data_IF_470423968643
#
_entry.id   IF_470423968643
#
_cell.length_a   1.000
_cell.length_b   1.000
_cell.length_c   1.000
_cell.angle_alpha   90.00
_cell.angle_beta   90.00
_cell.angle_gamma   90.00
#
_symmetry.space_group_name_H-M   'P 1'
#
loop_
_entity.id
_entity.type
_entity.pdbx_description
1 polymer ?
#
# COMPACT_ATOMS: atom_id res chain seq x y z
N UNK A 1 -56.12 -21.45 -19.01
CA UNK A 1 -57.05 -22.84 -18.71
C UNK A 1 -57.67 -23.10 -17.66
N UNK A 2 -57.05 -23.04 -16.24
CA UNK A 2 -57.48 -23.35 -15.51
C UNK A 2 -59.08 -22.59 -15.16
N UNK A 3 -58.85 -21.21 -15.10
CA UNK A 3 -60.30 -20.23 -15.52
C UNK A 3 -61.52 -20.67 -16.05
N UNK A 4 -60.74 -21.18 -17.36
CA UNK A 4 -61.59 -21.57 -18.05
C UNK A 4 -62.63 -23.02 -17.64
N UNK A 5 -61.93 -23.94 -16.85
CA UNK A 5 -62.39 -24.85 -16.17
C UNK A 5 -63.04 -24.90 -15.07
N UNK A 6 -62.89 -23.67 -14.87
CA UNK A 6 -63.85 -23.40 -13.23
C UNK A 6 -64.97 -22.74 -13.99
N UNK A 7 -65.26 -22.36 -15.11
CA UNK A 7 -66.45 -21.94 -15.66
C UNK A 7 -67.15 -22.60 -16.20
N UNK A 8 -66.51 -23.81 -16.52
CA UNK A 8 -67.49 -25.16 -17.31
C UNK A 8 -68.05 -25.76 -16.13
N UNK A 9 -67.29 -25.97 -15.31
CA UNK A 9 -67.90 -27.00 -14.08
C UNK A 9 -69.25 -25.52 -13.25
N UNK A 10 -69.07 -24.51 -13.31
CA UNK A 10 -70.25 -24.11 -12.97
C UNK A 10 -71.25 -23.69 -13.99
N UNK A 11 -71.09 -23.75 -15.09
CA UNK A 11 -71.73 -24.24 -16.17
C UNK A 11 -72.89 -25.84 -16.48
N UNK A 12 -71.92 -26.47 -15.94
CA UNK A 12 -71.98 -27.95 -15.85
C UNK A 12 -73.20 -28.19 -14.61
N UNK A 13 -72.61 -27.70 -13.24
CA UNK A 13 -73.24 -27.72 -12.19
C UNK A 13 -75.09 -26.88 -12.09
N UNK A 14 -74.57 -25.41 -12.76
CA UNK A 14 -76.21 -25.09 -13.50
C UNK A 14 -77.21 -25.89 -14.06
N UNK A 15 -76.61 -26.97 -14.98
CA UNK A 15 -77.60 -27.60 -15.94
C UNK A 15 -78.21 -28.69 -15.16
N UNK A 16 -77.23 -29.43 -14.00
CA UNK A 16 -77.41 -30.35 -13.11
C UNK A 16 -78.50 -30.06 -12.03
N UNK A 17 -78.18 -28.51 -11.75
CA UNK A 17 -79.38 -28.29 -11.25
C UNK A 17 -80.95 -27.56 -11.40
N UNK A 18 -80.65 -27.31 -12.94
CA UNK A 18 -81.94 -27.24 -13.65
C UNK A 18 -82.89 -28.73 -14.00
N UNK A 19 -81.68 -29.51 -13.88
CA UNK A 19 -82.49 -31.18 -14.18
C UNK A 19 -83.00 -31.66 -12.69
N UNK A 20 -82.37 -31.11 -11.53
CA UNK A 20 -82.98 -31.62 -10.50
C UNK A 20 -84.16 -31.41 -10.29
N UNK A 21 -85.04 -29.86 -11.06
CA UNK A 21 -86.29 -29.56 -10.82
C UNK A 21 -87.17 -30.36 -11.33
N UNK A 22 -86.84 -30.81 -13.03
CA UNK A 22 -87.54 -31.46 -13.80
C UNK A 22 -87.51 -33.29 -12.93
N UNK A 23 -86.52 -33.72 -12.56
CA UNK A 23 -86.58 -34.50 -11.69
C UNK A 23 -87.26 -35.03 -10.55
N UNK A 24 -87.17 -34.22 -10.24
CA UNK A 24 -88.46 -33.82 -8.93
C UNK A 24 -90.31 -33.84 -9.50
N UNK A 25 -90.04 -33.16 -10.65
CA UNK A 25 -91.43 -33.38 -10.83
C UNK A 25 -91.97 -35.05 -11.42
N UNK A 26 -90.98 -35.43 -12.57
CA UNK A 26 -91.10 -37.12 -12.79
C UNK A 26 -91.10 -37.81 -11.55
N UNK A 27 -90.20 -37.92 -10.37
CA UNK A 27 -91.02 -38.37 -9.38
C UNK A 27 -91.85 -38.51 -8.26
N UNK A 28 -92.60 -37.69 -8.67
CA UNK A 28 -93.40 -36.77 -7.83
C UNK A 28 -95.04 -37.13 -8.30
N UNK A 29 -94.68 -36.98 -9.93
CA UNK A 29 -95.84 -38.04 -11.00
C UNK A 29 -95.70 -39.44 -10.95
N UNK A 30 -94.39 -40.07 -11.32
CA UNK A 30 -94.38 -41.39 -11.06
C UNK A 30 -94.92 -42.16 -9.47
N UNK A 31 -94.64 -41.39 -8.49
CA UNK A 31 -95.04 -41.57 -7.27
C UNK A 31 -96.31 -41.86 -7.18
N UNK A 32 -97.36 -40.71 -7.97
CA UNK A 32 -98.78 -40.80 -8.02
C UNK A 32 -99.37 -41.83 -8.32
N UNK A 33 -98.53 -42.08 -9.97
CA UNK A 33 -99.10 -42.56 -10.43
C UNK A 33 -99.04 -44.06 -10.17
N UNK A 34 -97.60 -44.66 -9.01
CA UNK A 34 -97.75 -46.07 -8.50
C UNK A 34 -98.82 -46.42 -7.32
N UNK A 35 -98.92 -45.18 -6.52
CA UNK A 35 -99.94 -44.98 -5.15
C UNK A 35 -101.43 -45.32 -5.81
N UNK A 36 -102.05 -44.95 -6.97
CA UNK A 36 -103.43 -44.86 -6.94
C UNK A 36 -104.02 -46.49 -7.28
N UNK A 37 -104.83 -47.07 -6.75
CA UNK A 37 -105.58 -47.92 -6.49
C UNK A 37 -106.36 -48.95 -7.71
N UNK A 38 -106.58 -48.37 -8.91
CA UNK A 38 -106.90 -48.92 -9.87
C UNK A 38 -105.45 -48.81 -10.85
N UNK A 39 -104.53 -48.60 -10.66
CA UNK A 39 -103.68 -48.64 -12.25
C UNK A 39 -103.61 -50.14 -12.48
N UNK A 40 -103.47 -50.21 -13.68
CA UNK A 40 -103.31 -51.48 -14.72
C UNK A 40 -101.82 -52.07 -14.54
N UNK A 41 -101.13 -51.19 -13.91
CA UNK A 41 -99.18 -51.51 -14.10
C UNK A 41 -99.10 -52.79 -13.05
N UNK A 42 -99.18 -53.77 -13.35
CA UNK A 42 -98.52 -55.03 -12.78
C UNK A 42 -97.66 -54.55 -12.35
N UNK A 43 -97.37 -55.75 -10.78
CA UNK A 43 -97.22 -55.20 -9.75
C UNK A 43 -95.36 -55.15 -10.11
N UNK A 44 -94.70 -56.16 -10.29
CA UNK A 44 -93.71 -56.58 -10.99
C UNK A 44 -92.93 -54.97 -12.01
N UNK A 45 -93.71 -54.49 -13.04
CA UNK A 45 -93.54 -53.59 -13.76
C UNK A 45 -93.51 -51.88 -12.66
N UNK A 46 -94.35 -51.98 -11.92
CA UNK A 46 -94.43 -51.30 -10.46
C UNK A 46 -92.84 -51.26 -9.70
N UNK A 47 -92.63 -51.90 -9.57
CA UNK A 47 -91.49 -52.35 -8.66
C UNK A 47 -90.14 -51.96 -9.52
N UNK A 48 -89.97 -52.16 -10.90
CA UNK A 48 -89.23 -51.84 -12.14
C UNK A 48 -89.21 -50.41 -11.84
N UNK A 49 -90.06 -49.59 -12.09
CA UNK A 49 -90.49 -48.24 -11.73
C UNK A 49 -89.84 -47.69 -10.89
N UNK A 50 -90.12 -48.06 -9.55
CA UNK A 50 -89.58 -47.72 -8.15
C UNK A 50 -87.94 -47.60 -8.44
N UNK A 51 -87.52 -49.00 -8.81
CA UNK A 51 -86.24 -49.17 -8.42
C UNK A 51 -85.64 -48.79 -9.76
N UNK A 52 -85.86 -48.13 -10.80
CA UNK A 52 -84.99 -46.84 -11.44
C UNK A 52 -85.55 -45.63 -11.88
N UNK A 53 -86.35 -45.36 -10.80
CA UNK A 53 -86.53 -43.81 -10.59
C UNK A 53 -85.43 -43.66 -9.28
N UNK A 54 -85.38 -44.64 -8.11
CA UNK A 54 -84.27 -44.99 -7.40
C UNK A 54 -82.94 -44.51 -8.03
N UNK A 55 -82.54 -45.32 -8.83
CA UNK A 55 -81.25 -45.54 -9.56
C UNK A 55 -81.18 -44.11 -10.58
N UNK A 56 -82.05 -43.15 -11.05
CA UNK A 56 -81.99 -41.89 -11.80
C UNK A 56 -82.02 -41.36 -10.73
N UNK A 57 -82.43 -40.70 -9.45
CA UNK A 57 -82.11 -40.13 -8.09
C UNK A 57 -80.88 -40.32 -8.08
N UNK A 58 -80.40 -41.36 -7.29
CA UNK A 58 -79.35 -41.80 -6.67
C UNK A 58 -78.06 -41.30 -7.86
N UNK A 59 -78.25 -41.75 -8.86
CA UNK A 59 -76.73 -41.26 -9.99
C UNK A 59 -77.11 -39.61 -10.12
N UNK A 60 -78.19 -39.08 -10.35
CA UNK A 60 -77.97 -37.57 -10.82
C UNK A 60 -77.75 -36.99 -9.33
N UNK A 61 -78.22 -37.19 -8.33
CA UNK A 61 -77.41 -36.94 -7.04
C UNK A 61 -75.92 -37.42 -7.00
N UNK A 62 -75.58 -38.22 -6.86
CA UNK A 62 -73.85 -39.02 -7.42
C UNK A 62 -73.45 -37.67 -8.45
N UNK A 63 -73.81 -37.38 -9.57
CA UNK A 63 -73.20 -36.30 -10.27
C UNK A 63 -73.41 -34.70 -9.88
N UNK A 64 -74.04 -34.28 -9.02
CA UNK A 64 -74.19 -33.63 -8.37
C UNK A 64 -73.04 -33.24 -8.01
N UNK A 65 -72.79 -34.07 -6.78
CA UNK A 65 -72.35 -33.94 -6.24
C UNK A 65 -70.76 -34.11 -6.33
N UNK A 66 -70.55 -35.14 -7.22
CA UNK A 66 -69.26 -35.07 -8.04
C UNK A 66 -69.06 -33.79 -8.69
N UNK A 67 -69.77 -33.16 -9.45
CA UNK A 67 -69.61 -31.87 -10.28
C UNK A 67 -68.89 -30.70 -8.93
N UNK A 68 -70.25 -30.86 -7.82
CA UNK A 68 -69.72 -29.09 -7.04
C UNK A 68 -68.32 -29.59 -5.74
N UNK A 69 -68.10 -30.73 -5.71
CA UNK A 69 -66.73 -31.07 -5.19
C UNK A 69 -65.37 -31.00 -5.99
N UNK A 70 -65.78 -31.47 -7.64
CA UNK A 70 -64.66 -31.06 -8.36
C UNK A 70 -65.03 -29.70 -8.31
N UNK A 71 -66.05 -29.33 -8.64
CA UNK A 71 -65.71 -27.58 -8.90
C UNK A 71 -65.06 -26.64 -7.35
N UNK A 72 -65.34 -27.11 -6.15
CA UNK A 72 -64.64 -26.49 -4.87
C UNK A 72 -63.29 -26.57 -5.45
N UNK A 73 -62.72 -28.08 -5.93
CA UNK A 73 -61.46 -28.15 -5.83
C UNK A 73 -60.25 -27.00 -6.80
N UNK A 74 -61.33 -27.19 -8.12
CA UNK A 74 -60.80 -26.23 -9.01
C UNK A 74 -60.74 -24.80 -8.71
N UNK A 75 -62.07 -24.40 -7.63
CA UNK A 75 -61.62 -23.27 -7.21
C UNK A 75 -61.00 -22.74 -6.14
N UNK A 76 -60.38 -23.65 -5.29
CA UNK A 76 -59.30 -23.90 -4.22
C UNK A 76 -57.92 -23.51 -4.72
N UNK A 77 -57.93 -24.61 -5.96
CA UNK A 77 -56.74 -24.61 -6.98
C UNK A 77 -56.14 -23.15 -7.64
N UNK A 78 -57.55 -22.47 -8.38
CA UNK A 78 -57.53 -21.44 -8.56
C UNK A 78 -57.30 -20.27 -7.75
N UNK A 79 -57.47 -20.42 -6.25
CA UNK A 79 -56.73 -19.44 -5.57
C UNK A 79 -55.34 -19.69 -4.93
N UNK A 80 -55.38 -20.68 -5.09
CA UNK A 80 -53.75 -21.11 -4.37
C UNK A 80 -52.59 -20.79 -5.40
N UNK A 81 -52.64 -20.93 -6.77
CA UNK A 81 -52.09 -20.45 -7.74
C UNK A 81 -52.65 -18.89 -7.99
N UNK A 82 -53.53 -18.05 -7.56
CA UNK A 82 -53.15 -16.63 -7.48
C UNK A 82 -52.54 -16.29 -6.53
N UNK A 83 -52.35 -16.75 -5.33
CA UNK A 83 -51.96 -16.35 -4.40
C UNK A 83 -50.32 -16.29 -4.34
N UNK A 84 -50.11 -17.97 -5.14
CA UNK A 84 -48.64 -18.00 -5.61
C UNK A 84 -48.20 -17.30 -6.67
N UNK A 85 -48.92 -17.26 -7.64
CA UNK A 85 -48.22 -15.72 -8.68
C UNK A 85 -47.96 -14.60 -8.36
N UNK A 86 -48.96 -14.49 -7.06
CA UNK A 86 -48.55 -12.83 -6.63
C UNK A 86 -47.16 -12.91 -5.47
N UNK A 87 -47.06 -14.10 -5.11
CA UNK A 87 -45.83 -14.39 -4.31
C UNK A 87 -44.77 -14.44 -4.70
N UNK A 88 -44.81 -15.20 -6.23
CA UNK A 88 -43.38 -15.25 -6.87
C UNK A 88 -43.39 -14.06 -7.30
N UNK A 89 -44.57 -13.23 -7.94
CA UNK A 89 -44.01 -11.70 -8.74
C UNK A 89 -43.42 -10.87 -8.40
N UNK A 90 -43.61 -10.86 -6.35
CA UNK A 90 -43.20 -9.95 -5.56
C UNK A 90 -41.79 -10.01 -5.55
N UNK A 91 -41.40 -11.36 -5.29
CA UNK A 91 -39.99 -11.94 -4.64
C UNK A 91 -39.28 -11.94 -6.40
N UNK A 92 -39.64 -12.26 -7.08
CA UNK A 92 -38.72 -11.83 -8.90
C UNK A 92 -38.37 -10.68 -8.95
N UNK A 93 -39.17 -9.39 -8.75
CA UNK A 93 -39.20 -8.03 -8.91
C UNK A 93 -37.81 -7.70 -7.60
N UNK A 94 -37.81 -7.77 -6.57
CA UNK A 94 -36.90 -7.80 -5.46
C UNK A 94 -35.65 -8.69 -6.25
N UNK A 95 -35.80 -9.94 -6.61
CA UNK A 95 -34.63 -10.52 -6.90
C UNK A 95 -34.19 -9.93 -8.42
N UNK A 96 -34.72 -9.67 -8.83
CA UNK A 96 -34.22 -8.77 -10.36
C UNK A 96 -33.63 -7.17 -10.23
N UNK A 97 -34.02 -6.33 -8.80
CA UNK A 97 -33.69 -5.11 -8.11
C UNK A 97 -32.26 -5.55 -7.66
N UNK A 98 -32.10 -6.57 -6.54
CA UNK A 98 -30.91 -6.61 -6.03
C UNK A 98 -29.99 -7.56 -6.80
N UNK A 99 -30.63 -8.42 -8.62
CA UNK A 99 -29.02 -8.46 -9.02
C UNK A 99 -28.73 -7.21 -10.07
N UNK A 100 -29.35 -6.33 -10.12
CA UNK A 100 -29.48 -5.05 -10.86
C UNK A 100 -28.52 -4.45 -9.95
N UNK A 101 -28.64 -4.35 -8.60
CA UNK A 101 -27.96 -3.46 -7.63
C UNK A 101 -26.34 -4.37 -7.28
N UNK A 102 -26.65 -5.73 -6.82
CA UNK A 102 -25.36 -6.67 -7.44
C UNK A 102 -23.83 -5.94 -8.64
N UNK A 103 -24.60 -5.74 -9.77
CA UNK A 103 -24.08 -6.04 -10.74
C UNK A 103 -23.12 -4.33 -10.46
N UNK A 104 -23.97 -3.28 -10.58
CA UNK A 104 -23.37 -1.83 -10.55
C UNK A 104 -22.37 -2.17 -9.04
N UNK A 105 -22.48 -2.25 -8.27
CA UNK A 105 -21.38 -2.30 -7.42
C UNK A 105 -20.00 -3.33 -7.68
N UNK A 106 -20.64 -3.92 -8.39
CA UNK A 106 -19.19 -5.13 -8.96
C UNK A 106 -18.90 -4.34 -10.51
N UNK A 107 -19.15 -3.37 -10.84
CA UNK A 107 -18.85 -2.88 -11.90
C UNK A 107 -18.26 -1.48 -11.75
N UNK A 108 -17.00 -0.77 -12.57
CA UNK A 108 -16.66 0.13 -13.07
C UNK A 108 -14.98 0.60 -12.46
N UNK A 109 -14.70 1.59 -12.08
CA UNK A 109 -13.67 2.21 -11.91
C UNK A 109 -14.09 2.97 -10.81
N UNK A 110 -12.77 2.98 -9.30
CA UNK A 110 -13.15 3.84 -8.51
C UNK A 110 -12.11 4.42 -7.50
N UNK A 111 -12.08 5.28 -6.69
CA UNK A 111 -11.22 5.96 -5.72
C UNK A 111 -10.88 4.73 -4.34
N UNK A 112 -10.13 5.44 -3.41
CA UNK A 112 -10.51 4.82 -2.10
C UNK A 112 -11.79 4.60 -1.37
N UNK A 113 -11.96 5.87 -1.58
CA UNK A 113 -13.69 6.21 -0.57
C UNK A 113 -14.30 5.16 -1.49
N UNK A 114 -14.91 5.63 -2.80
CA UNK A 114 -15.95 4.86 -3.39
C UNK A 114 -15.56 3.27 -3.29
N UNK A 115 -14.64 2.78 -3.04
CA UNK A 115 -14.41 1.34 -2.96
C UNK A 115 -15.05 1.65 -1.19
N UNK A 116 -14.78 2.22 -0.70
CA UNK A 116 -15.54 2.01 1.27
C UNK A 116 -16.88 2.16 1.06
N UNK A 117 -16.86 3.14 -0.20
CA UNK A 117 -18.82 3.14 -0.24
C UNK A 117 -19.80 2.22 -0.24
N UNK A 118 -18.86 1.89 -1.92
CA UNK A 118 -19.49 0.15 -2.05
C UNK A 118 -19.74 -0.77 -1.55
N UNK A 119 -18.27 -1.06 -0.66
CA UNK A 119 -18.38 -2.08 0.26
C UNK A 119 -19.44 -2.18 1.54
N UNK A 120 -19.60 -0.84 2.00
CA UNK A 120 -20.60 -0.65 2.98
C UNK A 120 -21.94 -0.60 2.39
N UNK A 121 -22.85 -0.23 0.81
CA UNK A 121 -23.64 -0.62 0.10
C UNK A 121 -23.68 -2.47 0.36
N UNK A 122 -22.78 -2.80 -0.48
CA UNK A 122 -22.31 -4.09 -0.63
C UNK A 122 -22.86 -4.93 0.80
N UNK A 123 -22.40 -4.07 1.92
CA UNK A 123 -22.68 -5.21 3.29
C UNK A 123 -24.24 -5.04 3.37
N UNK A 124 -24.85 -3.79 3.08
CA UNK A 124 -26.70 -3.83 3.46
C UNK A 124 -26.92 -4.54 2.18
N UNK A 125 -27.33 -4.86 0.99
CA UNK A 125 -27.37 -5.79 0.08
C UNK A 125 -27.34 -7.26 0.79
N UNK A 126 -26.16 -7.91 1.51
CA UNK A 126 -25.91 -8.93 1.57
C UNK A 126 -26.77 -9.09 2.89
N UNK A 127 -26.81 -8.17 3.64
CA UNK A 127 -27.94 -8.49 4.48
C UNK A 127 -29.36 -8.64 4.38
N UNK A 128 -29.71 -7.90 2.88
CA UNK A 128 -30.89 -8.12 2.74
C UNK A 128 -31.39 -9.07 1.83
N UNK A 129 -29.98 -9.58 1.19
CA UNK A 129 -30.16 -11.04 0.56
C UNK A 129 -30.54 -12.36 1.77
N UNK A 130 -30.08 -12.07 3.25
CA UNK A 130 -30.31 -13.37 3.87
C UNK A 130 -31.68 -13.01 4.34
N UNK A 131 -32.36 -11.95 5.03
CA UNK A 131 -33.32 -11.66 5.33
C UNK A 131 -34.91 -12.69 4.21
N UNK A 132 -34.11 -11.99 2.91
CA UNK A 132 -35.18 -12.76 1.73
C UNK A 132 -35.05 -14.35 1.91
N UNK A 133 -33.97 -15.06 2.39
CA UNK A 133 -34.41 -16.51 2.71
C UNK A 133 -35.71 -16.99 2.74
N UNK A 134 -35.93 -16.05 4.13
CA UNK A 134 -37.80 -16.21 4.45
C UNK A 134 -38.56 -16.17 2.95
N UNK A 135 -38.83 -15.00 2.12
CA UNK A 135 -39.44 -14.83 1.20
C UNK A 135 -39.37 -15.99 0.52
N UNK A 136 -38.15 -16.86 0.00
CA UNK A 136 -38.31 -17.85 -1.05
C UNK A 136 -39.18 -18.97 -0.33
N UNK A 137 -38.67 -19.14 1.05
CA UNK A 137 -39.60 -20.41 1.45
C UNK A 137 -41.08 -19.71 1.54
N UNK A 138 -41.40 -19.01 2.07
CA UNK A 138 -42.87 -18.63 1.23
C UNK A 138 -43.92 -19.12 0.37
N UNK A 139 -42.52 -18.28 -0.74
CA UNK A 139 -43.19 -18.70 -2.13
C UNK A 139 -43.10 -20.41 -2.49
N UNK A 140 -41.77 -20.88 -1.91
CA UNK A 140 -41.90 -22.29 -2.27
C UNK A 140 -43.00 -23.21 -1.56
N UNK A 141 -43.11 -22.40 -0.28
CA UNK A 141 -44.45 -23.56 0.60
C UNK A 141 -45.63 -23.00 -0.48
N UNK A 142 -45.77 -21.90 -0.70
CA UNK A 142 -47.26 -21.54 -1.73
C UNK A 142 -47.21 -22.46 -2.85
N UNK A 143 -45.92 -22.36 -3.45
CA UNK A 143 -46.18 -23.40 -4.68
C UNK A 143 -46.20 -24.69 -4.59
N UNK A 144 -45.75 -24.98 -3.35
CA UNK A 144 -46.09 -26.93 -3.61
C UNK A 144 -47.20 -26.98 -2.62
N UNK A 145 -47.84 -25.88 -2.18
CA UNK A 145 -49.42 -26.11 -2.06
C UNK A 145 -50.29 -26.27 -3.32
N UNK A 146 -49.52 -25.22 -4.17
CA UNK A 146 -50.64 -25.47 -5.48
C UNK A 146 -50.41 -27.11 -6.49
N UNK A 147 -48.92 -27.24 -6.15
CA UNK A 147 -48.47 -28.75 -6.46
C UNK A 147 -49.51 -29.97 -5.66
N UNK A 148 -49.79 -29.60 -4.63
CA UNK A 148 -50.61 -30.92 -4.21
C UNK A 148 -51.69 -30.83 -3.88
N UNK A 149 -52.34 -29.36 -4.18
CA UNK A 149 -53.80 -29.15 -4.27
C UNK A 149 -54.14 -29.94 -6.28
N UNK A 150 -53.23 -29.45 -7.06
CA UNK A 150 -53.05 -29.91 -8.43
C UNK A 150 -52.81 -31.60 -8.74
N UNK A 151 -52.08 -32.11 -8.14
CA UNK A 151 -51.76 -33.38 -7.72
C UNK A 151 -52.97 -34.16 -7.34
N UNK A 152 -53.46 -34.03 -6.34
CA UNK A 152 -54.86 -34.80 -5.67
C UNK A 152 -56.25 -34.16 -6.44
N UNK A 153 -56.54 -33.15 -7.74
CA UNK A 153 -57.14 -33.03 -8.50
C UNK A 153 -56.73 -34.44 -9.49
N UNK A 154 -55.73 -34.27 -9.78
CA UNK A 154 -55.34 -34.88 -11.07
C UNK A 154 -55.73 -36.88 -10.76
N UNK A 155 -55.23 -36.92 -9.09
CA UNK A 155 -55.44 -38.60 -8.78
C UNK A 155 -56.78 -38.59 -9.05
N UNK A 156 -58.23 -37.92 -8.93
CA UNK A 156 -59.21 -38.27 -9.04
C UNK A 156 -59.85 -38.10 -9.96
N UNK A 157 -59.41 -37.67 -11.22
CA UNK A 157 -59.40 -37.58 -12.53
C UNK A 157 -58.71 -38.76 -13.55
N UNK A 158 -58.72 -39.62 -12.78
CA UNK A 158 -58.32 -40.64 -13.78
C UNK A 158 -56.60 -40.33 -14.68
N UNK A 159 -55.69 -40.06 -13.60
CA UNK A 159 -54.44 -39.47 -14.15
C UNK A 159 -54.38 -38.51 -15.19
N UNK A 160 -54.65 -38.03 -16.00
CA UNK A 160 -54.97 -37.50 -17.57
C UNK A 160 -55.43 -36.23 -17.91
N UNK A 161 -55.22 -34.68 -16.78
CA UNK A 161 -55.63 -33.64 -17.10
C UNK A 161 -54.34 -32.81 -17.69
N UNK A 162 -54.69 -32.26 -18.86
CA UNK A 162 -53.59 -31.16 -19.46
C UNK A 162 -53.55 -30.29 -19.01
N UNK A 163 -54.68 -29.58 -18.37
CA UNK A 163 -54.81 -28.50 -17.51
C UNK A 163 -54.06 -28.45 -16.39
N UNK A 164 -54.01 -29.56 -15.68
CA UNK A 164 -53.25 -29.57 -14.33
C UNK A 164 -51.97 -29.75 -14.48
N UNK A 165 -51.12 -30.69 -15.57
CA UNK A 165 -49.80 -31.04 -15.73
C UNK A 165 -49.46 -29.81 -16.23
N UNK A 166 -49.96 -28.93 -17.04
CA UNK A 166 -49.44 -27.47 -17.62
C UNK A 166 -49.19 -26.64 -16.63
N UNK A 167 -50.45 -26.90 -15.31
CA UNK A 167 -50.32 -25.86 -14.53
C UNK A 167 -49.08 -25.85 -12.97
N UNK A 168 -49.40 -27.68 -13.21
CA UNK A 168 -48.13 -28.01 -12.01
C UNK A 168 -46.58 -28.07 -12.67
N UNK A 169 -46.47 -28.31 -13.76
CA UNK A 169 -45.00 -27.97 -14.60
C UNK A 169 -44.63 -25.98 -14.83
N UNK A 170 -45.80 -25.61 -14.60
CA UNK A 170 -45.49 -23.76 -14.78
C UNK A 170 -45.08 -23.44 -13.64
N UNK A 171 -45.57 -24.24 -12.57
CA UNK A 171 -45.37 -23.90 -10.87
C UNK A 171 -44.03 -24.10 -10.96
N UNK A 172 -43.49 -25.62 -11.10
CA UNK A 172 -42.40 -26.00 -10.61
C UNK A 172 -40.95 -25.69 -11.50
N UNK A 173 -41.57 -25.08 -12.75
CA UNK A 173 -40.16 -24.42 -13.58
C UNK A 173 -39.88 -23.03 -12.69
N UNK A 174 -41.58 -22.29 -12.36
CA UNK A 174 -41.15 -21.01 -11.82
C UNK A 174 -40.59 -21.03 -10.20
N UNK A 175 -40.72 -22.16 -9.69
CA UNK A 175 -39.87 -22.60 -8.57
C UNK A 175 -38.58 -22.98 -8.65
N UNK A 176 -38.49 -23.32 -9.45
CA UNK A 176 -36.94 -23.78 -9.96
C UNK A 176 -36.14 -22.49 -10.28
N UNK A 177 -36.45 -21.75 -11.30
CA UNK A 177 -35.99 -20.46 -11.22
C UNK A 177 -36.05 -19.56 -10.21
N UNK A 178 -36.60 -19.32 -9.48
CA UNK A 178 -36.19 -17.97 -8.26
C UNK A 178 -35.48 -19.15 -7.34
N UNK A 179 -35.41 -20.49 -7.31
CA UNK A 179 -34.11 -20.90 -6.35
C UNK A 179 -33.49 -20.90 -6.69
N UNK A 180 -33.29 -21.21 -8.54
CA UNK A 180 -31.49 -21.25 -8.88
C UNK A 180 -31.25 -19.45 -8.84
N UNK A 181 -31.69 -18.62 -9.00
CA UNK A 181 -31.60 -17.30 -9.24
C UNK A 181 -31.20 -16.77 -7.65
N UNK A 182 -31.90 -17.28 -6.50
CA UNK A 182 -31.61 -16.70 -5.22
C UNK A 182 -30.05 -17.94 -4.85
N UNK A 183 -29.96 -18.67 -5.52
CA UNK A 183 -28.83 -19.19 -5.00
C UNK A 183 -27.35 -18.19 -5.36
N UNK A 184 -27.95 -18.09 -6.67
CA UNK A 184 -27.15 -17.29 -8.06
C UNK A 184 -26.64 -16.09 -7.28
N UNK A 185 -27.66 -15.11 -6.81
CA UNK A 185 -27.35 -14.26 -6.21
C UNK A 185 -26.79 -14.13 -4.48
N UNK A 186 -26.77 -15.35 -4.03
CA UNK A 186 -26.23 -14.91 -2.73
C UNK A 186 -24.97 -15.63 -2.85
N UNK A 187 -24.27 -16.09 -3.72
CA UNK A 187 -23.17 -16.80 -4.20
C UNK A 187 -22.58 -15.82 -4.42
N UNK A 188 -22.65 -15.27 -5.39
CA UNK A 188 -22.32 -13.69 -6.54
C UNK A 188 -22.37 -12.59 -5.56
N UNK A 189 -23.26 -12.40 -4.42
CA UNK A 189 -23.13 -11.80 -3.14
C UNK A 189 -22.15 -11.82 -2.15
N UNK A 190 -21.44 -13.22 -2.28
CA UNK A 190 -20.51 -13.43 -1.11
C UNK A 190 -19.15 -13.49 -1.78
N UNK A 191 -19.30 -13.61 -2.93
CA UNK A 191 -17.93 -13.58 -3.89
C UNK A 191 -17.71 -12.21 -4.08
N UNK A 192 -18.39 -11.19 -4.37
CA UNK A 192 -18.12 -9.99 -4.31
C UNK A 192 -17.73 -9.27 -3.43
N UNK A 193 -18.76 -9.67 -2.00
CA UNK A 193 -18.20 -9.10 -0.58
C UNK A 193 -16.93 -9.37 -0.31
N UNK A 194 -16.62 -10.48 -0.43
CA UNK A 194 -14.71 -11.32 -0.37
C UNK A 194 -13.82 -10.30 -1.11
N UNK A 195 -14.13 -10.00 -2.49
CA UNK A 195 -12.90 -9.43 -3.33
C UNK A 195 -13.12 -8.08 -3.22
N UNK A 196 -14.03 -7.08 -2.74
CA UNK A 196 -14.32 -5.85 -2.14
C UNK A 196 -13.59 -5.85 -1.06
N UNK A 197 -13.78 -6.71 -0.02
CA UNK A 197 -12.90 -6.71 1.25
C UNK A 197 -11.43 -7.00 1.07
N UNK A 198 -11.39 -7.83 -0.06
CA UNK A 198 -9.95 -8.15 0.17
C UNK A 198 -9.13 -7.00 -1.18
N UNK A 199 -10.11 -6.08 -1.61
CA UNK A 199 -9.44 -5.40 -2.61
C UNK A 199 -8.78 -3.70 -1.54
N UNK A 200 -9.89 -3.69 -0.53
CA UNK A 200 -9.79 -2.78 0.24
C UNK A 200 -8.50 -2.76 1.76
N UNK A 201 -8.61 -4.02 2.01
CA UNK A 201 -7.21 -4.29 2.99
C UNK A 201 -6.35 -4.41 1.83
N UNK A 202 -5.58 -4.85 1.13
CA UNK A 202 -4.88 -4.73 0.27
C UNK A 202 -4.45 -3.32 -0.42
N UNK A 203 -5.58 -2.36 -0.12
CA UNK A 203 -5.16 -0.85 -0.87
C UNK A 203 -4.73 -0.03 0.81
N UNK A 204 -5.40 -0.92 1.58
CA UNK A 204 -5.25 -0.11 3.49
C UNK A 204 -3.30 -0.44 3.37
N UNK A 205 -2.95 -1.52 3.22
CA UNK A 205 -1.61 -1.67 3.41
C UNK A 205 -0.78 -0.96 2.67
N UNK A 206 -1.01 -1.20 1.63
CA UNK A 206 -0.41 -0.23 0.84
C UNK A 206 -0.42 1.46 0.76
N UNK A 207 -1.65 1.98 1.34
CA UNK A 207 -1.42 3.24 2.10
C UNK A 207 -0.91 3.60 3.09
N UNK A 208 -0.92 2.38 4.01
CA UNK A 208 -0.21 2.51 5.48
C UNK A 208 1.13 2.31 4.98
N UNK A 209 2.35 1.80 3.60
CA UNK A 209 3.49 1.95 3.72
C UNK A 209 3.55 3.49 2.79
N UNK A 210 2.94 3.90 2.45
CA UNK A 210 2.77 5.27 1.22
C UNK A 210 2.99 6.18 2.66
N UNK A 211 2.15 6.40 3.51
CA UNK A 211 2.42 7.38 4.56
C UNK A 211 3.27 7.11 5.57
N UNK A 212 3.20 6.08 5.77
CA UNK A 212 5.13 5.62 6.36
C UNK A 212 6.36 6.03 5.98
N UNK A 213 6.52 5.97 4.50
CA UNK A 213 7.62 6.21 3.51
C UNK A 213 7.14 7.90 3.66
N UNK A 214 5.82 8.74 3.33
CA UNK A 214 6.24 9.96 3.24
C UNK A 214 6.37 10.63 4.51
N UNK A 215 6.05 10.31 5.50
CA UNK A 215 6.26 10.50 6.88
C UNK A 215 7.67 10.97 6.81
N UNK A 216 8.68 9.87 6.87
CA UNK A 216 10.17 9.60 6.84
C UNK A 216 10.67 10.55 6.15
N UNK A 217 10.31 10.59 4.93
CA UNK A 217 11.06 11.46 3.94
C UNK A 217 10.74 13.10 4.09
N UNK A 218 9.55 13.06 4.89
CA UNK A 218 9.44 14.87 5.05
C UNK A 218 10.05 15.44 6.07
N UNK A 219 10.45 14.16 7.03
CA UNK A 219 11.23 14.91 8.28
C UNK A 219 12.39 14.88 7.98
N UNK A 220 13.06 13.87 6.72
CA UNK A 220 14.52 14.04 6.75
C UNK A 220 14.70 15.02 5.54
N UNK A 221 13.47 15.15 4.86
CA UNK A 221 13.75 16.79 3.59
C UNK A 221 13.92 18.12 4.57
N UNK A 222 13.10 18.46 5.88
CA UNK A 222 13.17 19.14 6.54
C UNK A 222 14.49 19.42 7.40
N UNK A 223 15.07 17.77 8.13
CA UNK A 223 16.45 18.16 8.84
C UNK A 223 17.55 18.27 8.06
N UNK A 224 17.43 17.95 6.69
CA UNK A 224 18.62 18.18 5.34
C UNK A 224 18.15 20.04 5.13
N UNK A 225 17.01 20.57 4.90
CA UNK A 225 17.05 21.74 4.57
C UNK A 225 17.21 22.69 6.07
N UNK A 226 17.32 22.08 7.31
CA UNK A 226 17.55 22.90 8.52
C UNK A 226 19.28 22.45 8.75
N UNK A 227 19.90 21.49 8.07
CA UNK A 227 21.33 21.32 8.57
C UNK A 227 22.11 22.49 7.79
N UNK A 228 22.65 23.29 8.52
CA UNK A 228 23.95 24.44 8.83
C UNK A 228 24.67 24.17 7.23
N UNK A 229 24.95 24.77 6.31
CA UNK A 229 26.19 24.31 5.30
C UNK A 229 27.27 24.31 5.86
N UNK A 230 28.09 22.97 5.32
CA UNK A 230 29.19 22.55 6.26
C UNK A 230 30.57 23.53 5.97
N UNK A 231 30.51 24.33 6.66
CA UNK A 231 31.86 25.69 7.40
C UNK A 231 32.21 24.93 8.70
N UNK A 232 32.34 23.44 9.06
CA UNK A 232 32.79 23.06 10.14
C UNK A 232 34.47 22.60 9.87
N UNK A 233 35.42 22.81 10.72
CA UNK A 233 37.11 22.80 9.98
C UNK A 233 37.15 21.67 11.34
N UNK A 234 36.64 21.52 12.59
CA UNK A 234 36.85 20.61 13.58
C UNK A 234 37.12 18.85 13.20
N UNK A 235 38.02 18.36 13.40
CA UNK A 235 37.90 16.99 13.04
C UNK A 235 36.79 16.02 13.70
N UNK A 236 36.54 16.55 15.12
CA UNK A 236 35.77 15.67 15.85
C UNK A 236 34.34 15.95 15.49
N UNK A 237 34.49 17.22 15.45
CA UNK A 237 32.97 17.96 14.73
C UNK A 237 32.19 17.64 13.50
N UNK A 238 33.79 17.31 12.49
CA UNK A 238 33.47 16.58 11.07
C UNK A 238 32.83 15.14 10.99
N UNK A 239 33.59 15.01 12.15
CA UNK A 239 33.46 12.89 12.53
C UNK A 239 32.95 12.71 12.75
N UNK A 240 31.66 12.96 13.73
CA UNK A 240 30.52 13.62 14.00
C UNK A 240 29.28 13.90 13.33
N UNK A 241 29.78 14.53 12.36
CA UNK A 241 28.67 14.34 11.35
C UNK A 241 28.42 13.39 9.86
N UNK A 242 29.52 13.19 9.82
CA UNK A 242 30.08 11.82 9.08
C UNK A 242 29.22 10.77 9.45
N UNK A 243 29.43 10.48 10.90
CA UNK A 243 28.48 9.17 11.30
C UNK A 243 26.74 9.63 11.43
N UNK A 244 26.73 10.74 11.54
CA UNK A 244 25.01 11.16 11.74
C UNK A 244 24.57 10.95 9.69
N UNK A 245 25.38 11.26 8.75
CA UNK A 245 25.62 11.08 7.29
C UNK A 245 25.52 9.36 7.02
N UNK A 246 26.29 9.08 7.86
CA UNK A 246 26.52 7.50 7.45
C UNK A 246 24.67 6.30 7.82
N UNK A 247 24.15 6.97 9.46
CA UNK A 247 23.91 6.36 9.74
C UNK A 247 22.13 6.35 8.67
N UNK A 248 21.98 8.40 7.93
CA UNK A 248 21.13 8.74 7.25
C UNK A 248 21.23 7.31 6.00
N UNK A 249 22.36 7.27 5.39
CA UNK A 249 22.51 6.35 4.06
C UNK A 249 22.31 4.87 4.63
N UNK A 250 22.07 4.50 5.30
CA UNK A 250 21.76 3.16 6.10
C UNK A 250 20.34 2.92 6.50
N UNK A 251 19.74 4.54 6.86
CA UNK A 251 18.38 4.21 6.62
C UNK A 251 18.16 4.30 5.18
N UNK A 252 18.68 5.24 4.37
CA UNK A 252 17.80 4.79 2.86
C UNK A 252 17.80 3.45 2.35
N UNK A 253 19.18 2.66 2.45
CA UNK A 253 19.06 1.64 2.24
C UNK A 253 17.74 0.32 2.77
N UNK A 254 17.37 0.75 3.96
CA UNK A 254 16.50 0.15 4.29
C UNK A 254 14.90 0.51 4.10
N UNK A 255 14.69 2.03 3.27
CA UNK A 255 13.77 2.79 3.09
C UNK A 255 13.73 2.39 1.36
N UNK A 256 14.69 2.02 0.88
CA UNK A 256 14.88 1.45 -0.59
C UNK A 256 13.94 0.15 -1.00
N UNK A 257 14.07 -0.43 0.68
CA UNK A 257 13.07 -2.17 0.48
C UNK A 257 11.97 -1.40 0.16
N UNK A 258 11.54 -0.65 1.64
CA UNK A 258 10.01 -0.12 1.58
C UNK A 258 9.43 0.48 0.03
N UNK A 259 10.22 1.98 -0.50
CA UNK A 259 9.92 2.03 -1.65
C UNK A 259 9.34 0.84 -2.75
N UNK A 260 10.48 0.19 -2.72
CA UNK A 260 9.71 -1.06 -3.94
C UNK A 260 8.96 -1.75 -3.43
N UNK A 261 8.89 -2.11 -1.90
CA UNK A 261 7.31 -2.49 -1.55
C UNK A 261 6.22 -1.96 -1.81
N UNK A 262 6.49 -0.59 -1.61
CA UNK A 262 5.14 0.33 -2.37
C UNK A 262 4.79 0.52 -3.82
N UNK A 263 5.91 0.54 -4.34
CA UNK A 263 5.56 0.21 -5.79
C UNK A 263 5.32 -0.90 -6.58
N UNK A 264 5.67 -2.00 -5.91
CA UNK A 264 5.14 -3.55 -5.95
C UNK A 264 3.68 -3.60 -5.45
N UNK A 265 3.41 -3.11 -4.31
CA UNK A 265 2.03 -3.27 -3.75
C UNK A 265 1.04 -2.37 -4.72
N UNK A 266 1.72 -1.40 -5.10
CA UNK A 266 0.82 -0.27 -5.99
C UNK A 266 0.23 -0.82 -7.32
N UNK A 267 1.61 -1.73 -8.10
CA UNK A 267 1.33 -2.90 -9.10
C UNK A 267 0.28 -3.81 -9.21
N UNK A 268 0.16 -3.99 -7.90
CA UNK A 268 -0.29 -5.55 -7.98
C UNK A 268 -1.63 -5.30 -7.79
N UNK A 269 -2.20 -3.90 -6.96
CA UNK A 269 -3.53 -3.74 -6.79
C UNK A 269 -4.09 -2.84 -8.13
N UNK A 270 -3.15 -2.33 -9.34
CA UNK A 270 -3.59 -1.94 -10.68
C UNK A 270 -3.75 -3.35 -11.37
N UNK A 271 -2.94 -4.44 -11.26
CA UNK A 271 -2.98 -5.19 -12.34
C UNK A 271 -4.18 -6.38 -12.02
N UNK A 272 -4.77 -6.36 -10.92
CA UNK A 272 -5.73 -7.10 -10.32
C UNK A 272 -7.27 -6.47 -12.03
N UNK A 273 -7.06 -8.04 -12.23
CA UNK A 273 -8.66 -8.07 -13.57
C UNK A 273 -10.01 -7.67 -13.06
N UNK A 274 -10.16 -7.82 -11.76
CA UNK A 274 -11.05 -7.52 -11.24
C UNK A 274 -11.50 -6.54 -10.96
N UNK A 275 -13.39 -6.51 -10.83
CA UNK A 275 -14.15 -5.28 -10.90
C UNK A 275 -14.80 -5.06 -10.12
N UNK A 276 -15.19 -3.93 -9.18
CA UNK A 276 -14.30 -2.71 -9.06
C UNK A 276 -12.91 -2.79 -9.40
N UNK A 277 -12.49 -1.89 -10.17
CA UNK A 277 -10.94 -1.32 -9.84
C UNK A 277 -10.64 -0.28 -9.39
N UNK A 278 -9.49 -0.54 -9.01
CA UNK A 278 -8.66 1.04 -8.31
C UNK A 278 -8.63 2.18 -9.47
N UNK A 279 -8.31 3.33 -8.86
CA UNK A 279 -7.88 4.23 -10.18
C UNK A 279 -6.58 3.69 -10.59
N UNK A 280 -6.55 3.68 -11.35
CA UNK A 280 -4.75 3.07 -11.90
C UNK A 280 -3.67 4.52 -11.43
N UNK A 281 -3.93 5.68 -11.71
CA UNK A 281 -3.58 6.94 -12.20
C UNK A 281 -3.16 7.34 -10.90
N UNK A 282 -4.05 7.25 -9.63
CA UNK A 282 -3.67 7.40 -8.15
C UNK A 282 -2.80 6.84 -7.51
N UNK A 283 -3.02 6.01 -7.52
CA UNK A 283 -1.90 4.65 -6.88
C UNK A 283 -0.52 4.67 -7.65
N UNK A 284 -0.42 4.94 -8.85
CA UNK A 284 0.63 5.21 -9.44
C UNK A 284 1.32 6.32 -9.63
N UNK A 285 0.64 7.37 -9.71
CA UNK A 285 1.25 8.63 -9.34
C UNK A 285 1.73 9.03 -7.94
N UNK A 286 1.33 8.50 -6.82
CA UNK A 286 1.26 8.14 -5.82
C UNK A 286 2.87 7.75 -5.49
N UNK A 287 3.40 6.49 -6.02
CA UNK A 287 4.38 6.02 -5.81
C UNK A 287 5.52 6.45 -6.52
N UNK A 288 5.32 7.03 -7.58
CA UNK A 288 6.23 8.19 -8.61
C UNK A 288 6.81 9.12 -8.15
N UNK A 289 5.56 10.21 -7.43
CA UNK A 289 5.95 10.97 -6.67
C UNK A 289 6.71 10.66 -5.12
N UNK A 290 6.82 9.48 -4.68
CA UNK A 290 7.66 9.34 -3.34
C UNK A 290 9.06 8.38 -4.01
N UNK A 291 8.79 7.91 -4.85
CA UNK A 291 10.25 7.51 -5.75
C UNK A 291 11.21 8.52 -5.67
N UNK A 292 10.55 9.85 -6.71
CA UNK A 292 11.56 11.21 -7.10
C UNK A 292 11.67 12.03 -6.08
N UNK A 293 11.05 12.04 -4.86
CA UNK A 293 11.50 12.70 -3.53
C UNK A 293 12.77 11.87 -2.97
N UNK A 294 12.45 10.34 -2.72
CA UNK A 294 13.28 9.68 -2.36
C UNK A 294 15.09 9.46 -3.09
N UNK A 295 14.62 9.71 -4.71
CA UNK A 295 16.03 9.70 -4.96
C UNK A 295 16.59 11.08 -5.05
N UNK A 296 15.87 12.73 -5.20
CA UNK A 296 16.18 13.73 -4.78
C UNK A 296 17.09 13.58 -3.31
N UNK A 297 16.34 12.98 -1.90
CA UNK A 297 17.03 13.34 -0.47
C UNK A 297 18.02 12.37 -0.88
N UNK A 298 18.48 10.98 -1.76
CA UNK A 298 19.41 10.20 -1.72
C UNK A 298 20.60 10.64 -2.20
N UNK A 299 20.77 11.56 -3.67
CA UNK A 299 21.34 12.32 -4.22
C UNK A 299 22.30 13.53 -3.26
N UNK A 300 21.03 14.25 -2.18
CA UNK A 300 21.45 15.49 -1.52
C UNK A 300 22.35 14.74 -0.42
N UNK A 301 22.08 13.50 0.04
CA UNK A 301 22.65 12.40 0.95
C UNK A 301 24.05 12.54 0.94
N UNK A 302 24.22 11.96 -0.23
CA UNK A 302 25.47 11.55 -0.86
C UNK A 302 26.45 12.40 -1.29
N UNK A 303 25.76 13.84 -2.01
CA UNK A 303 26.80 15.23 -1.98
C UNK A 303 27.23 15.13 -0.90
N UNK A 304 26.18 15.28 0.02
CA UNK A 304 26.49 15.87 2.04
C UNK A 304 28.08 15.12 1.90
N UNK A 305 27.95 13.67 1.97
CA UNK A 305 28.68 12.74 2.43
C UNK A 305 29.84 12.93 1.52
N UNK A 306 30.25 13.24 0.52
CA UNK A 306 31.58 13.44 -0.41
C UNK A 306 32.36 14.89 0.02
N UNK A 307 31.31 15.82 0.18
CA UNK A 307 31.49 17.51 0.67
C UNK A 307 31.83 17.36 1.83
N UNK A 308 31.50 16.28 3.14
CA UNK A 308 32.41 15.85 4.81
C UNK A 308 33.40 15.44 4.55
N UNK A 309 33.29 13.91 3.53
CA UNK A 309 34.73 13.48 3.91
C UNK A 309 35.74 14.18 2.67
N UNK A 310 35.34 14.98 2.15
CA UNK A 310 36.46 16.17 1.44
C UNK A 310 37.37 16.91 2.81
N UNK A 311 36.65 17.57 3.56
CA UNK A 311 36.76 18.35 4.55
C UNK A 311 37.62 17.66 5.33
N UNK A 312 36.66 16.74 6.12
CA UNK A 312 37.80 15.43 6.92
C UNK A 312 39.23 15.19 6.43
N UNK A 313 39.48 14.90 5.25
CA UNK A 313 40.35 14.68 4.89
C UNK A 313 41.40 16.04 4.52
N UNK A 314 40.69 16.94 4.06
CA UNK A 314 41.78 18.26 4.44
C UNK A 314 42.30 18.64 5.81
N UNK A 315 41.27 18.85 6.20
CA UNK A 315 41.14 19.15 8.10
C UNK A 315 42.34 18.36 8.73
N UNK A 316 42.51 17.06 8.57
CA UNK A 316 43.38 16.23 9.05
C UNK A 316 44.43 16.24 8.61
N UNK A 317 44.94 16.37 7.07
CA UNK A 317 46.15 17.04 6.59
C UNK A 317 46.34 18.07 6.85
N UNK A 318 46.15 18.71 6.82
CA UNK A 318 46.43 20.24 7.42
C UNK A 318 47.50 19.97 8.87
N UNK A 319 46.28 19.73 9.82
CA UNK A 319 46.20 19.55 11.07
C UNK A 319 48.00 18.87 11.19
N UNK A 320 48.05 17.49 10.82
CA UNK A 320 49.22 16.67 10.59
C UNK A 320 50.27 17.89 9.96
N UNK A 321 50.11 18.39 9.08
CA UNK A 321 51.30 19.13 8.17
C UNK A 321 51.62 20.30 9.29
N UNK A 322 50.43 21.02 9.80
CA UNK A 322 51.10 22.15 10.99
C UNK A 322 52.28 21.69 12.19
N UNK A 323 51.34 20.27 12.50
CA UNK A 323 51.88 19.44 13.43
C UNK A 323 53.55 18.88 13.18
N UNK A 324 53.68 18.76 11.80
CA UNK A 324 55.08 17.87 11.11
C UNK A 324 56.00 19.39 11.49
N UNK A 325 55.54 20.23 10.87
CA UNK A 325 55.92 21.66 10.73
C UNK A 325 56.67 22.10 12.03
N UNK A 326 55.86 22.34 12.40
CA UNK A 326 56.45 23.17 14.51
C UNK A 326 57.16 21.96 14.84
N UNK A 327 56.64 20.70 15.03
CA UNK A 327 57.67 19.55 15.57
C UNK A 327 59.25 19.49 14.75
N UNK A 328 59.16 20.07 13.63
CA UNK A 328 60.26 20.09 12.91
C UNK A 328 61.29 20.95 13.05
N UNK A 329 60.37 22.48 13.50
CA UNK A 329 61.30 23.88 13.95
C UNK A 329 61.50 23.49 15.30
N UNK A 330 61.17 22.63 16.23
CA UNK A 330 61.30 22.53 17.44
C UNK A 330 62.64 21.61 17.79
N UNK A 331 63.10 20.88 16.70
CA UNK A 331 64.27 20.47 16.34
C UNK A 331 65.20 21.08 15.58
N UNK A 332 65.18 21.89 14.97
CA UNK A 332 66.32 22.93 14.54
C UNK A 332 67.30 23.26 15.03
N UNK A 333 68.64 23.43 15.53
CA UNK A 333 69.25 24.45 16.59
C UNK A 333 69.56 25.33 15.04
N UNK A 334 68.72 26.57 16.31
CA UNK A 334 69.07 27.97 15.82
C UNK A 334 69.57 28.75 16.44
N UNK A 335 70.52 28.10 17.90
CA UNK A 335 71.75 28.80 18.30
C UNK A 335 73.09 27.66 18.27
N UNK A 336 73.41 27.74 17.49
CA UNK A 336 74.94 26.95 17.67
C UNK A 336 75.63 27.94 18.74
N UNK A 337 76.07 26.53 19.88
CA UNK A 337 77.11 26.59 21.05
C UNK A 337 77.93 27.71 20.72
N UNK A 338 78.76 28.51 21.64
CA UNK A 338 80.22 29.20 21.79
C UNK A 338 81.03 28.68 20.44
N UNK A 339 81.20 29.49 19.42
CA UNK A 339 82.21 29.40 18.71
C UNK A 339 83.71 29.58 19.31
N UNK A 340 84.64 28.98 18.93
CA UNK A 340 85.77 28.84 19.52
C UNK A 340 86.77 30.05 18.04
N UNK A 341 87.22 30.84 18.99
CA UNK A 341 88.05 31.86 18.41
C UNK A 341 89.12 31.35 17.83
N UNK A 342 88.73 30.72 16.63
CA UNK A 342 89.89 30.06 15.24
C UNK A 342 89.26 30.14 14.23
N UNK A 343 89.98 30.30 12.92
CA UNK A 343 89.71 30.78 11.81
C UNK A 343 88.56 28.80 11.53
N UNK A 344 89.26 27.85 12.01
CA UNK A 344 88.91 26.12 11.79
C UNK A 344 87.52 26.00 12.46
N UNK A 345 87.19 27.22 13.70
CA UNK A 345 85.82 26.52 14.60
C UNK A 345 84.71 27.51 13.91
N UNK A 346 85.33 28.93 13.59
CA UNK A 346 84.59 29.65 12.44
C UNK A 346 84.12 28.87 10.96
N UNK A 347 84.98 28.11 10.44
CA UNK A 347 84.70 27.74 8.70
C UNK A 347 83.84 26.46 9.33
N UNK A 348 83.99 26.18 10.37
CA UNK A 348 82.77 24.80 10.74
C UNK A 348 81.86 25.01 10.90
N UNK A 349 81.74 26.26 11.63
CA UNK A 349 80.61 26.96 11.99
C UNK A 349 79.87 27.33 11.06
N UNK A 350 80.29 27.92 10.12
CA UNK A 350 79.69 28.39 8.06
C UNK A 350 79.39 27.46 7.45
N UNK A 351 80.23 26.27 7.56
CA UNK A 351 79.50 25.15 7.42
C UNK A 351 78.47 24.87 7.57
N UNK A 352 77.91 24.46 9.42
CA UNK A 352 76.63 24.24 9.92
C UNK A 352 75.86 25.23 9.33
N UNK A 353 75.94 26.47 9.49
CA UNK A 353 74.82 27.61 9.48
C UNK A 353 74.49 27.19 7.54
N UNK A 354 75.25 26.90 6.78
CA UNK A 354 75.28 26.68 5.38
C UNK A 354 73.90 25.04 5.48
N UNK A 355 74.66 24.28 6.01
CA UNK A 355 73.57 23.31 6.10
C UNK A 355 71.88 23.72 6.92
N UNK A 356 71.75 24.22 7.89
CA UNK A 356 70.93 25.14 8.20
C UNK A 356 69.97 25.67 7.10
N UNK A 357 70.43 26.65 6.72
CA UNK A 357 70.18 26.98 4.99
C UNK A 357 69.78 26.50 4.52
N UNK A 358 70.02 25.67 3.81
CA UNK A 358 69.55 24.34 3.12
C UNK A 358 68.35 23.99 3.50
N UNK A 359 68.99 23.22 4.56
CA UNK A 359 67.25 22.65 5.39
C UNK A 359 66.14 23.54 5.44
N UNK A 360 66.21 24.80 6.03
CA UNK A 360 65.34 25.82 5.87
C UNK A 360 64.52 25.73 4.15
N UNK A 361 65.47 26.00 3.52
CA UNK A 361 64.65 26.00 2.23
C UNK A 361 64.40 25.05 1.58
N UNK A 362 64.45 23.46 1.79
CA UNK A 362 63.79 22.29 2.07
C UNK A 362 62.75 22.48 2.20
N UNK A 363 62.46 23.39 3.39
CA UNK A 363 61.05 23.19 3.71
C UNK A 363 59.91 24.40 3.35
N UNK A 364 60.72 25.15 2.74
CA UNK A 364 60.03 26.70 2.19
C UNK A 364 58.68 26.40 1.74
N UNK A 365 58.74 25.76 0.13
CA UNK A 365 57.54 25.04 -0.10
C UNK A 365 56.70 24.26 0.58
N UNK A 366 56.99 23.38 1.76
CA UNK A 366 55.69 22.81 2.97
C UNK A 366 55.41 23.76 3.89
N UNK A 367 56.24 24.60 4.38
CA UNK A 367 55.38 25.43 4.97
C UNK A 367 54.53 26.83 4.27
N UNK A 368 54.93 26.73 2.97
CA UNK A 368 53.93 27.65 1.89
C UNK A 368 52.63 26.82 1.43
N UNK A 369 52.70 25.68 1.26
CA UNK A 369 51.72 25.06 1.02
C UNK A 369 50.83 24.93 2.22
N UNK A 370 51.10 24.50 3.76
CA UNK A 370 50.32 24.15 4.51
C UNK A 370 49.53 25.92 4.79
N UNK A 371 50.37 26.76 4.73
CA UNK A 371 49.65 28.33 4.57
C UNK A 371 48.69 28.31 3.78
N UNK A 372 48.65 28.14 2.38
CA UNK A 372 47.83 28.41 1.54
C UNK A 372 46.57 27.27 2.07
N UNK A 373 46.69 25.79 2.00
CA UNK A 373 45.14 25.10 2.49
C UNK A 373 44.72 25.67 3.84
N UNK A 374 45.82 25.81 4.76
CA UNK A 374 44.61 26.61 6.43
C UNK A 374 44.11 27.98 5.64
N UNK A 375 44.63 28.64 4.95
CA UNK A 375 43.87 30.09 4.36
C UNK A 375 42.85 29.28 3.36
N UNK A 376 42.86 28.47 2.40
CA UNK A 376 41.67 28.21 1.86
C UNK A 376 40.62 27.38 2.72
N UNK A 377 40.96 26.34 3.79
CA UNK A 377 39.82 25.85 4.73
C UNK A 377 39.39 27.00 5.31
N UNK A 378 39.79 27.97 6.22
CA UNK A 378 39.37 29.43 6.88
C UNK A 378 38.35 30.04 5.74
N UNK A 379 38.57 30.05 4.12
CA UNK A 379 37.65 31.22 3.16
C UNK A 379 36.68 30.15 3.17
N UNK A 380 36.85 28.93 3.14
CA UNK A 380 35.16 27.87 3.29
C UNK A 380 34.55 27.99 4.43
N UNK A 381 34.87 28.35 5.38
CA UNK A 381 34.27 28.58 6.60
C UNK A 381 34.08 30.02 7.38
N UNK A 382 32.49 30.03 7.07
CA UNK A 382 32.03 31.50 7.93
C UNK A 382 32.17 31.56 9.16
N UNK A 383 32.84 29.95 9.71
CA UNK A 383 32.36 29.87 11.29
C UNK A 383 33.75 30.82 11.92
N UNK A 384 33.45 31.93 13.52
CA UNK A 384 34.51 32.21 14.16
C UNK A 384 35.12 31.21 15.13
N UNK A 385 34.78 29.72 14.63
CA UNK A 385 35.25 29.03 15.93
C UNK A 385 36.99 28.06 15.46
N UNK A 386 37.34 29.09 14.44
CA UNK A 386 38.68 28.17 13.93
C UNK A 386 39.96 29.14 14.39
N UNK A 387 40.06 29.74 15.44
CA UNK A 387 40.63 30.30 16.43
C UNK A 387 42.16 29.37 16.65
N UNK A 388 42.12 28.00 16.66
CA UNK A 388 42.87 27.11 16.78
C UNK A 388 43.69 26.48 15.94
N UNK A 389 43.34 26.53 14.38
CA UNK A 389 44.18 26.41 13.51
C UNK A 389 44.83 27.32 12.96
N UNK A 390 43.97 28.64 13.28
CA UNK A 390 44.59 30.03 12.38
C UNK A 390 45.78 30.27 13.38
N UNK A 391 45.76 30.24 15.02
CA UNK A 391 46.51 30.20 15.77
C UNK A 391 47.59 29.33 15.85
N UNK A 392 47.78 28.09 15.23
CA UNK A 392 48.81 27.18 14.75
C UNK A 392 49.89 27.69 13.49
N UNK A 393 48.77 28.04 13.04
CA UNK A 393 48.99 28.78 11.28
C UNK A 393 50.51 30.37 11.85
N UNK A 394 49.78 31.25 12.82
CA UNK A 394 50.30 32.10 13.05
C UNK A 394 51.54 31.74 13.85
N UNK A 395 51.84 30.90 14.62
CA UNK A 395 52.80 29.99 14.81
C UNK A 395 53.56 29.70 14.42
N UNK A 396 53.25 28.45 13.79
CA UNK A 396 54.12 27.89 11.91
C UNK A 396 54.92 29.23 11.47
N UNK A 397 54.28 30.57 11.00
CA UNK A 397 54.80 31.59 10.32
C UNK A 397 55.84 32.30 11.00
N UNK A 398 55.28 32.44 12.26
CA UNK A 398 56.09 33.59 13.09
C UNK A 398 57.44 32.61 13.37
N UNK A 399 57.65 31.29 13.89
CA UNK A 399 58.79 30.37 14.34
C UNK A 399 59.42 30.34 12.91
N UNK A 400 58.99 29.64 11.68
CA UNK A 400 59.62 30.07 10.48
C UNK A 400 60.26 31.16 10.03
N UNK A 401 59.87 32.53 10.24
CA UNK A 401 60.24 33.76 10.08
C UNK A 401 61.47 33.86 11.25
N UNK A 402 61.66 33.77 12.44
CA UNK A 402 62.67 33.59 13.26
C UNK A 402 63.80 32.71 12.94
N UNK A 403 63.45 31.65 12.80
CA UNK A 403 64.75 30.43 12.72
C UNK A 403 65.10 30.93 10.73
N UNK A 404 64.33 31.76 10.28
CA UNK A 404 65.52 32.39 8.93
C UNK A 404 66.11 33.82 9.25
N UNK A 405 65.31 34.43 10.30
CA UNK A 405 66.21 35.58 10.51
C UNK A 405 67.60 35.09 11.18
N UNK A 406 67.31 34.49 12.30
CA UNK A 406 68.31 33.66 12.90
C UNK A 406 69.65 32.83 12.52
N UNK A 407 68.79 32.28 11.24
CA UNK A 407 69.74 31.73 10.48
C UNK A 407 70.82 32.80 9.36
N UNK A 408 69.97 34.09 8.92
CA UNK A 408 70.85 35.04 8.61
C UNK A 408 71.72 35.79 9.51
N UNK A 409 71.09 35.99 10.40
CA UNK A 409 72.22 36.96 11.03
C UNK A 409 73.82 36.73 11.76
N UNK A 410 73.28 35.11 11.92
CA UNK A 410 74.50 33.92 12.34
C UNK A 410 75.49 34.05 10.92
N UNK A 411 74.80 34.09 9.76
CA UNK A 411 75.99 34.08 8.84
C UNK A 411 76.15 34.70 8.27
N UNK A 412 75.80 36.43 9.03
CA UNK A 412 76.49 37.91 8.57
C UNK A 412 77.69 37.80 9.57
N UNK A 413 77.29 37.38 11.11
CA UNK A 413 78.32 37.72 11.91
C UNK A 413 79.27 36.66 11.61
N UNK A 414 79.38 35.21 11.10
CA UNK A 414 80.75 34.36 10.84
C UNK A 414 81.47 34.79 9.76
N UNK A 415 80.47 35.56 8.49
CA UNK A 415 81.24 36.34 7.41
C UNK A 415 82.03 37.24 7.90
N UNK A 416 81.75 37.92 8.21
CA UNK A 416 82.84 38.95 9.39
C UNK A 416 83.75 38.68 10.11
N UNK A 417 83.73 37.38 11.06
CA UNK A 417 84.69 37.31 11.89
C UNK A 417 85.53 36.45 11.14
N UNK A 418 85.23 35.46 9.95
CA UNK A 418 86.26 34.45 9.30
C UNK A 418 87.67 35.14 9.02
N UNK A 419 87.59 36.31 8.48
CA UNK A 419 88.96 37.13 7.53
C UNK A 419 89.43 37.85 8.71
N UNK A 420 88.87 38.52 9.97
CA UNK A 420 89.78 39.20 11.03
C UNK A 420 90.59 38.01 11.68
N UNK A 421 89.83 36.53 12.27
CA UNK A 421 90.39 35.81 13.13
C UNK A 421 92.02 35.13 11.90
N UNK A 422 91.37 35.16 10.60
CA UNK A 422 92.76 34.72 9.91
C UNK A 422 93.58 35.70 10.12
N UNK A 423 93.38 37.15 9.60
CA UNK A 423 94.39 37.72 9.43
C UNK A 423 94.79 38.16 11.42
N UNK A 424 94.23 37.97 12.14
CA UNK A 424 95.08 37.68 13.27
C UNK A 424 95.81 36.37 13.74
N UNK A 425 95.35 35.47 13.12
CA UNK A 425 96.04 33.71 13.22
C UNK A 425 97.49 34.01 12.46
N UNK A 426 97.62 34.96 11.05
CA UNK A 426 98.60 34.93 10.27
C UNK A 426 99.48 35.58 10.79
N UNK A 427 98.94 37.09 11.83
CA UNK A 427 99.99 38.00 12.07
C UNK A 427 100.27 37.63 13.37
N UNK A 428 100.13 36.38 14.42
CA UNK A 428 100.59 35.88 15.04
C UNK A 428 101.38 34.69 15.08
N UNK A 429 101.04 33.84 13.89
CA UNK A 429 102.33 33.12 12.90
C UNK A 429 103.13 34.06 12.73
N UNK A 430 103.22 34.85 11.71
CA UNK A 430 104.07 36.15 11.29
C UNK A 430 105.16 36.79 12.79
N UNK A 431 104.51 36.69 13.42
CA UNK A 431 105.35 37.54 14.82
C UNK A 431 106.02 35.77 15.40
N UNK A 432 105.31 35.09 15.48
CA UNK A 432 106.37 33.70 15.84
C UNK A 432 107.25 33.41 15.36
N UNK A 433 107.45 33.33 13.96
CA UNK A 433 108.71 33.62 12.82
C UNK A 433 109.82 34.51 13.08
N UNK A 434 108.98 35.90 13.31
CA UNK A 434 110.48 36.89 13.74
C UNK A 434 110.59 36.65 14.39
N UNK A 435 109.52 36.66 15.77
CA UNK A 435 110.45 36.40 17.26
C UNK A 435 111.95 34.98 17.40
N UNK A 436 111.40 33.87 16.58
CA UNK A 436 112.69 32.75 16.67
C UNK A 436 113.37 33.18 15.67
N UNK A 437 113.17 34.02 14.57
CA UNK A 437 114.48 34.15 13.81
C UNK A 437 115.37 35.29 15.14
N UNK A 438 114.64 36.25 15.71
CA UNK A 438 115.15 37.02 16.17
C UNK A 438 115.87 36.50 17.37
N UNK A 439 115.50 35.46 18.08
CA UNK A 439 115.69 34.50 19.31
C UNK A 439 117.51 33.80 18.49
N UNK A 440 117.40 32.86 17.19
CA UNK A 440 118.05 32.11 17.06
C UNK A 440 119.80 33.29 16.21
N UNK A 441 119.34 34.98 16.12
CA UNK A 441 120.07 35.46 15.88
C UNK A 441 120.95 35.99 16.96
N UNK A 442 120.26 35.63 18.45
CA UNK A 442 120.81 36.46 19.17
C UNK A 442 121.33 35.02 20.23
N UNK A 443 121.15 33.74 19.92
CA UNK A 443 122.22 32.59 20.31
C UNK A 443 123.48 32.37 19.86
#
# INVERSE_FOLDING_TARGET
>A
KLHRCVLFLQAELQQLQDQQAQLLQITQSTRALLEQPDSTVPPEEKQRLRVALDQLQTQHQDRLQSCQHRLRKSEALKDELTKFLQEHKSFVAWLEQSEEELRYLGEGETDAQGLKDKLEDHRKLGEEVICHKADLRFVSISGQKVLDTAQGALEQAGGSNPALCSTSKMVTDKLHDANHRYTGLHTKSAELGSRLSGLLERYQQYQDEVVSLHSWLSTQEQNQSTAKPSGETDPQNLQSMLRQVQLLQDELAEHLVQLEKVKRAGRDLVSTVESPSLKAVDILCAADGLEKRFDSLSASVSERAEQLQTAMAQSVSVQEGLRCLLSWLDNLDLKPGPVEATAHAVQDAMTQNQKLRQELLSRQGSVEATRDSVSKLLHSSDAPMDSDLQSALDELTQRYAAAQACQAEWEVELKALLPRLESYERLGSDLLVFTQSRLRALS
#
